data_IF_829510802276
#
_entry.id   IF_829510802276
#
_cell.length_a   1.000
_cell.length_b   1.000
_cell.length_c   1.000
_cell.angle_alpha   90.00
_cell.angle_beta   90.00
_cell.angle_gamma   90.00
#
_symmetry.space_group_name_H-M   'P 1'
#
loop_
_entity.id
_entity.type
_entity.pdbx_description
1 polymer ?
#
# COMPACT_ATOMS: atom_id res chain seq x y z
N UNK A 1 -9.40 26.62 -20.11
CA UNK A 1 -9.65 25.50 -21.30
C UNK A 1 -8.37 24.61 -22.14
N UNK A 2 -7.03 24.99 -21.71
CA UNK A 2 -5.84 24.88 -21.92
C UNK A 2 -5.05 24.17 -20.91
N UNK A 3 -5.24 24.60 -20.03
CA UNK A 3 -5.18 23.85 -18.41
C UNK A 3 -5.64 22.19 -18.22
N UNK A 4 -7.07 22.21 -18.58
CA UNK A 4 -7.48 21.29 -18.59
C UNK A 4 -7.34 20.09 -19.44
N UNK A 5 -6.99 20.39 -21.13
CA UNK A 5 -6.17 19.62 -21.71
C UNK A 5 -5.55 19.11 -21.75
N UNK A 6 -4.11 20.53 -21.07
CA UNK A 6 -2.91 20.05 -20.62
C UNK A 6 -2.93 18.59 -19.27
N UNK A 7 -3.68 18.93 -18.03
CA UNK A 7 -3.66 17.37 -17.07
C UNK A 7 -4.68 16.63 -17.81
N UNK A 8 -5.63 16.28 -18.92
CA UNK A 8 -6.01 15.12 -19.55
C UNK A 8 -4.82 14.73 -20.17
N UNK A 9 -3.91 15.36 -21.04
CA UNK A 9 -2.50 14.74 -21.71
C UNK A 9 -1.61 14.26 -20.44
N UNK A 10 -1.18 14.91 -18.66
CA UNK A 10 -0.57 13.78 -18.17
C UNK A 10 -1.05 12.96 -17.71
N UNK A 11 -2.48 12.57 -17.29
CA UNK A 11 -3.01 11.90 -16.86
C UNK A 11 -2.44 10.37 -18.02
N UNK A 12 -2.98 10.70 -18.88
CA UNK A 12 -2.53 9.51 -20.29
C UNK A 12 -1.36 9.60 -20.63
N UNK A 13 -0.11 10.08 -20.23
CA UNK A 13 1.22 9.82 -20.32
C UNK A 13 1.76 9.39 -19.19
N UNK A 14 1.46 8.93 -17.97
CA UNK A 14 1.75 8.77 -16.95
C UNK A 14 1.24 6.96 -16.09
N UNK A 15 1.71 6.19 -15.94
CA UNK A 15 1.13 5.03 -14.73
C UNK A 15 1.71 5.95 -13.77
N UNK A 16 0.62 5.53 -12.50
CA UNK A 16 1.01 5.68 -11.14
C UNK A 16 0.71 4.72 -10.26
N UNK A 17 1.36 4.23 -9.34
CA UNK A 17 1.79 3.15 -8.58
C UNK A 17 1.74 3.98 -7.61
N UNK A 18 0.89 3.58 -5.71
CA UNK A 18 1.23 4.12 -4.47
C UNK A 18 1.78 3.34 -4.01
N UNK A 19 2.80 3.36 -3.00
CA UNK A 19 3.74 2.81 -2.03
C UNK A 19 3.15 3.49 -0.41
N UNK A 20 3.74 2.30 0.03
CA UNK A 20 3.75 3.20 1.66
C UNK A 20 5.09 2.76 2.49
N UNK A 21 5.26 3.30 3.27
CA UNK A 21 6.15 2.93 4.12
C UNK A 21 6.44 1.63 5.41
N UNK A 22 4.93 1.84 5.57
CA UNK A 22 4.12 0.70 6.59
C UNK A 22 2.89 -0.16 6.37
N UNK A 23 3.19 -1.26 6.06
CA UNK A 23 2.05 -2.35 6.15
C UNK A 23 0.86 -1.64 7.12
N UNK A 24 0.99 -1.69 8.06
CA UNK A 24 -0.05 -1.40 9.16
C UNK A 24 -0.51 0.01 8.74
N UNK A 25 -0.77 1.04 8.00
CA UNK A 25 -1.87 1.89 7.90
C UNK A 25 -2.83 1.15 7.20
N UNK A 26 -4.05 1.85 8.44
CA UNK A 26 -5.61 1.27 8.04
C UNK A 26 -5.99 1.90 7.36
N UNK A 27 -5.52 3.07 6.95
CA UNK A 27 -6.30 4.71 5.74
C UNK A 27 -6.03 3.20 4.61
N UNK A 28 -4.36 3.42 4.22
CA UNK A 28 -4.26 2.05 2.73
C UNK A 28 -4.78 0.81 2.61
N UNK A 29 -5.30 0.30 3.83
CA UNK A 29 -6.17 -0.69 3.55
C UNK A 29 -6.94 -0.78 3.32
N UNK A 30 -7.78 0.20 3.57
CA UNK A 30 -9.25 0.89 2.93
C UNK A 30 -9.31 1.64 2.06
N UNK A 31 -8.44 2.47 1.46
CA UNK A 31 -8.12 3.07 -0.07
C UNK A 31 -7.38 2.05 -1.12
N UNK A 32 -6.14 1.37 -0.65
CA UNK A 32 -5.71 0.69 -1.82
C UNK A 32 -6.48 -1.00 -2.08
N UNK A 33 -6.62 -1.39 -0.75
CA UNK A 33 -6.59 -2.74 -0.84
C UNK A 33 -7.94 -3.58 -0.61
N UNK A 34 -8.71 -2.83 -1.33
CA UNK A 34 -10.36 -2.93 -1.67
C UNK A 34 -10.92 -3.31 -0.40
N UNK A 35 -10.99 -2.24 1.03
CA UNK A 35 -11.59 -2.36 1.80
C UNK A 35 -11.16 -3.43 2.67
N UNK A 36 -9.77 -3.48 2.75
CA UNK A 36 -9.10 -4.93 3.03
C UNK A 36 -9.80 -6.51 3.10
N UNK A 37 -9.75 -6.07 1.69
CA UNK A 37 -10.27 -7.68 0.89
C UNK A 37 -9.12 -8.00 -0.23
N UNK A 38 -8.01 -6.95 -0.12
CA UNK A 38 -6.59 -7.09 -0.87
C UNK A 38 -5.52 -7.93 -0.30
N UNK A 39 -4.61 -7.54 -0.50
CA UNK A 39 -3.11 -7.93 -0.40
C UNK A 39 -2.15 -7.02 -0.40
N UNK A 40 -1.31 -6.65 0.47
CA UNK A 40 0.21 -5.51 0.21
C UNK A 40 1.20 -6.39 0.00
N UNK A 41 2.00 -6.09 -0.92
CA UNK A 41 3.38 -6.86 -1.48
C UNK A 41 4.29 -5.67 -0.79
N UNK A 42 5.60 -6.36 -0.28
CA UNK A 42 6.59 -5.24 0.34
C UNK A 42 7.53 -5.76 -0.62
N UNK A 43 8.45 -4.33 -0.86
CA UNK A 43 9.97 -4.76 -1.82
C UNK A 43 10.87 -3.89 -1.14
N UNK A 44 11.84 -4.62 -0.81
CA UNK A 44 13.19 -3.95 -0.25
C UNK A 44 13.74 -3.04 -1.19
N UNK A 45 14.12 -2.01 -1.29
CA UNK A 45 14.45 -0.87 -2.74
C UNK A 45 16.60 -1.39 -1.33
N UNK A 46 17.42 -1.60 -3.09
CA UNK A 46 18.55 -1.57 -2.68
C UNK A 46 19.16 -0.23 -3.46
N UNK A 47 20.17 -0.14 -3.58
CA UNK A 47 21.16 0.67 -4.00
C UNK A 47 21.61 0.20 -5.16
N UNK A 48 20.58 -0.64 -6.62
CA UNK A 48 21.02 -1.25 -7.20
C UNK A 48 20.99 -0.51 -8.46
N UNK A 49 22.29 0.02 -9.52
CA UNK A 49 22.05 0.19 -10.55
C UNK A 49 20.94 0.27 -11.47
N UNK A 50 20.75 -0.90 -11.38
CA UNK A 50 19.80 -1.50 -12.25
C UNK A 50 18.10 -0.55 -11.83
N UNK A 51 18.26 -0.23 -10.75
CA UNK A 51 16.57 0.11 -10.59
C UNK A 51 16.92 1.65 -10.01
N UNK A 52 17.54 2.40 -10.60
CA UNK A 52 17.79 4.04 -10.52
C UNK A 52 16.94 5.35 -10.70
N UNK A 53 16.10 4.24 -12.06
CA UNK A 53 15.35 4.80 -12.86
C UNK A 53 13.78 5.01 -12.00
N UNK A 54 13.79 4.11 -11.24
CA UNK A 54 12.19 3.68 -10.31
C UNK A 54 12.85 4.38 -9.05
N UNK A 55 14.00 4.35 -8.53
CA UNK A 55 13.95 5.11 -7.35
C UNK A 55 14.44 6.80 -7.81
N UNK A 56 14.97 7.61 -9.31
CA UNK A 56 14.64 8.94 -9.30
C UNK A 56 13.08 9.01 -9.70
N UNK A 57 11.73 7.90 -10.14
CA UNK A 57 10.56 8.19 -10.31
C UNK A 57 9.53 7.78 -8.59
N UNK A 58 10.44 8.02 -8.13
CA UNK A 58 9.55 7.88 -6.62
C UNK A 58 9.53 8.90 -5.60
N UNK A 59 8.40 9.71 -5.30
CA UNK A 59 8.06 10.66 -4.87
C UNK A 59 7.10 10.28 -3.75
N UNK A 60 7.58 11.57 -2.19
CA UNK A 60 6.42 10.76 -1.46
C UNK A 60 5.34 12.35 -1.51
N UNK A 61 4.05 11.86 -1.51
CA UNK A 61 2.66 12.66 -1.28
C UNK A 61 2.81 13.52 0.26
N UNK A 62 2.82 14.85 -0.47
CA UNK A 62 2.93 15.98 0.54
C UNK A 62 1.41 16.30 1.02
N UNK A 63 1.15 15.77 2.12
CA UNK A 63 -0.57 16.05 2.36
C UNK A 63 -0.62 17.54 3.35
N UNK A 64 -1.55 18.74 2.98
CA UNK A 64 -1.40 20.01 2.92
C UNK A 64 -2.85 19.91 3.65
N UNK A 65 -2.92 20.90 4.81
CA UNK A 65 -4.32 21.27 5.26
C UNK A 65 -4.76 22.40 4.56
N UNK A 66 -4.25 23.48 4.28
CA UNK A 66 -4.32 24.56 3.54
C UNK A 66 -4.47 23.93 1.77
N UNK A 67 -5.16 24.35 0.91
CA UNK A 67 -4.98 24.06 -0.46
C UNK A 67 -4.20 25.16 -1.12
N UNK A 68 -2.80 24.80 -1.69
CA UNK A 68 -1.70 25.59 -1.72
C UNK A 68 -2.21 25.75 -3.69
N UNK A 69 -1.67 27.12 -4.09
CA UNK A 69 -2.36 27.67 -5.41
C UNK A 69 -0.81 27.23 -5.83
N UNK A 70 -0.83 26.33 -6.87
CA UNK A 70 0.17 25.19 -7.56
C UNK A 70 0.82 26.22 -8.76
N UNK A 71 0.17 26.91 -9.15
CA UNK A 71 0.43 27.77 -10.07
C UNK A 71 1.09 28.92 -9.87
N UNK A 72 1.49 29.47 -8.91
CA UNK A 72 2.66 30.34 -8.40
C UNK A 72 3.56 29.14 -7.79
N UNK A 73 3.62 28.13 -7.42
CA UNK A 73 4.86 26.97 -7.32
C UNK A 73 5.58 27.10 -8.36
N UNK A 74 4.87 26.56 -9.48
CA UNK A 74 5.25 26.12 -10.65
C UNK A 74 5.88 27.63 -11.59
N UNK A 75 5.51 28.90 -11.27
CA UNK A 75 5.90 29.79 -11.65
C UNK A 75 7.54 29.98 -10.78
N UNK A 76 7.53 29.85 -9.62
CA UNK A 76 8.58 30.20 -8.33
C UNK A 76 9.69 29.55 -7.85
N UNK A 77 9.73 27.66 -8.69
CA UNK A 77 10.12 26.30 -8.20
C UNK A 77 11.26 26.39 -8.84
N UNK A 78 12.16 27.25 -9.39
CA UNK A 78 13.81 27.02 -9.98
C UNK A 78 14.15 26.51 -8.66
N UNK A 79 14.37 27.11 -7.68
CA UNK A 79 14.92 26.33 -6.32
C UNK A 79 15.02 26.63 -4.56
N UNK A 80 13.97 26.25 -4.42
CA UNK A 80 13.57 25.73 -3.12
C UNK A 80 13.32 24.34 -2.71
N UNK A 81 13.89 23.87 -1.56
CA UNK A 81 13.61 23.15 -0.87
C UNK A 81 12.22 23.32 -0.48
N UNK A 82 11.64 21.49 -0.55
CA UNK A 82 10.40 21.57 0.12
C UNK A 82 10.27 20.99 1.23
N UNK A 83 9.98 21.53 2.40
CA UNK A 83 10.14 21.13 3.78
C UNK A 83 8.43 20.01 3.23
N UNK A 84 8.96 18.73 3.99
CA UNK A 84 7.97 18.06 3.60
C UNK A 84 7.55 16.95 4.51
N UNK A 85 6.33 17.79 5.37
CA UNK A 85 5.37 17.04 6.47
C UNK A 85 4.96 15.70 6.16
N UNK A 86 5.18 14.72 6.38
CA UNK A 86 4.93 13.10 5.71
C UNK A 86 4.28 12.81 6.62
N UNK A 87 3.01 13.41 6.32
CA UNK A 87 1.40 12.53 7.31
C UNK A 87 1.25 11.30 7.37
N UNK A 88 1.59 10.77 6.28
CA UNK A 88 0.94 9.14 5.63
C UNK A 88 1.63 8.10 5.13
N UNK A 89 2.74 8.68 4.68
CA UNK A 89 3.78 7.85 4.65
C UNK A 89 3.75 7.26 3.43
N UNK A 90 2.68 8.01 2.63
CA UNK A 90 2.76 7.77 1.26
C UNK A 90 3.54 7.96 0.12
N UNK A 91 4.11 7.26 -0.89
CA UNK A 91 4.82 7.49 -1.84
C UNK A 91 4.31 7.12 -2.97
N UNK A 92 4.44 7.94 -4.58
CA UNK A 92 3.98 7.87 -6.03
C UNK A 92 5.04 7.27 -6.50
N UNK A 93 4.98 6.15 -7.52
CA UNK A 93 6.23 6.00 -8.56
C UNK A 93 5.25 6.41 -10.12
N UNK A 94 5.98 7.51 -10.59
CA UNK A 94 5.12 8.04 -11.91
C UNK A 94 6.33 7.59 -12.53
N UNK A 95 5.34 6.59 -13.57
CA UNK A 95 5.99 5.96 -15.15
C UNK A 95 5.68 6.60 -16.39
N UNK A 96 6.47 7.17 -17.00
CA UNK A 96 5.96 7.14 -18.57
C UNK A 96 5.50 6.23 -19.44
N UNK A 97 4.28 6.43 -20.07
CA UNK A 97 4.12 5.57 -21.17
C UNK A 97 5.15 4.70 -22.06
N UNK A 98 5.27 3.65 -22.77
CA UNK A 98 6.39 3.35 -23.21
C UNK A 98 7.57 2.97 -23.09
N UNK A 99 7.61 3.44 -21.27
CA UNK A 99 8.79 3.14 -20.78
C UNK A 99 9.81 1.63 -20.10
N UNK A 100 7.96 1.10 -20.08
CA UNK A 100 8.09 -0.35 -20.27
C UNK A 100 8.23 -1.21 -21.37
N UNK A 101 8.47 -2.43 -21.16
CA UNK A 101 8.90 -3.04 -22.54
C UNK A 101 7.75 -4.40 -21.95
N UNK A 102 6.77 -4.13 -23.04
CA UNK A 102 5.49 -4.98 -23.15
C UNK A 102 4.64 -4.46 -21.76
N UNK A 103 4.62 -3.69 -21.71
CA UNK A 103 3.80 -2.61 -20.25
C UNK A 103 4.02 -3.39 -18.89
N UNK A 104 5.45 -4.13 -18.46
CA UNK A 104 6.06 -4.80 -17.58
C UNK A 104 7.33 -3.73 -17.22
N UNK A 105 7.10 -3.35 -16.22
CA UNK A 105 8.31 -2.49 -15.73
C UNK A 105 9.17 -3.79 -14.71
N UNK A 106 10.78 -3.58 -15.02
CA UNK A 106 11.40 -4.30 -13.61
C UNK A 106 10.94 -3.53 -12.66
N UNK A 107 11.06 -4.30 -11.36
CA UNK A 107 10.82 -4.00 -10.23
C UNK A 107 11.77 -4.67 -9.23
N UNK A 108 12.10 -4.59 -8.10
CA UNK A 108 12.71 -5.01 -6.83
C UNK A 108 11.86 -6.24 -6.87
N UNK A 109 12.58 -6.88 -6.04
CA UNK A 109 12.08 -8.90 -5.89
C UNK A 109 11.04 -8.15 -4.39
N UNK A 110 10.29 -9.09 -4.53
CA UNK A 110 9.03 -9.32 -3.68
C UNK A 110 9.39 -9.73 -2.40
N UNK A 111 9.86 -9.13 -0.70
CA UNK A 111 10.40 -10.03 0.33
C UNK A 111 9.30 -10.09 1.21
N UNK A 112 8.46 -9.88 1.17
CA UNK A 112 7.08 -10.68 1.88
C UNK A 112 5.51 -9.76 1.10
N UNK A 113 4.66 -10.81 1.25
CA UNK A 113 3.14 -10.83 1.08
C UNK A 113 2.59 -10.48 2.00
N UNK A 114 1.67 -9.64 2.70
CA UNK A 114 0.64 -9.11 3.87
C UNK A 114 -0.62 -9.13 3.39
N UNK A 115 -1.37 -10.46 4.03
CA UNK A 115 -3.08 -10.89 3.47
C UNK A 115 -4.36 -9.66 4.14
N UNK A 116 -4.79 -9.39 3.78
CA UNK A 116 -5.91 -8.35 4.58
C UNK A 116 -7.11 -8.96 5.07
N UNK A 117 -7.42 -8.75 6.04
CA UNK A 117 -8.17 -9.45 7.13
C UNK A 117 -9.41 -9.63 6.76
N UNK A 118 -10.07 -9.33 5.39
CA UNK A 118 -11.19 -9.09 4.72
C UNK A 118 -11.44 -9.98 3.40
N UNK A 119 -10.08 -10.95 3.07
CA UNK A 119 -10.12 -11.19 1.60
C UNK A 119 -10.35 -12.43 1.84
N UNK A 120 -11.22 -12.88 0.48
CA UNK A 120 -11.61 -14.32 0.81
C UNK A 120 -10.98 -15.41 0.48
N UNK A 121 -11.57 -16.60 1.55
CA UNK A 121 -10.62 -18.07 1.55
C UNK A 121 -9.82 -18.28 -0.02
N UNK A 122 -10.84 -18.40 -0.97
CA UNK A 122 -10.03 -18.98 -2.01
C UNK A 122 -9.11 -17.63 -3.02
N UNK A 123 -9.17 -16.63 -2.78
CA UNK A 123 -8.42 -15.76 -2.79
C UNK A 123 -7.05 -15.87 -1.95
N UNK A 124 -7.14 -15.98 -0.53
CA UNK A 124 -6.27 -16.57 -0.12
C UNK A 124 -5.27 -17.41 -0.05
N UNK A 125 -5.91 -18.93 -0.46
CA UNK A 125 -5.16 -19.45 -1.03
C UNK A 125 -4.76 -19.92 -2.49
N UNK A 126 -4.89 -18.79 -3.30
CA UNK A 126 -4.70 -18.66 -4.65
C UNK A 126 -2.88 -18.27 -4.12
N UNK A 127 -3.04 -17.03 -3.48
CA UNK A 127 -2.02 -15.86 -3.36
C UNK A 127 -0.87 -16.75 -2.64
N UNK A 128 -1.06 -17.45 -1.62
CA UNK A 128 -0.68 -18.35 -0.38
C UNK A 128 0.05 -19.42 -1.15
N UNK A 129 -0.49 -19.92 -2.54
CA UNK A 129 0.09 -20.94 -3.29
C UNK A 129 1.36 -20.41 -4.18
N UNK A 130 0.78 -19.61 -4.55
CA UNK A 130 2.00 -18.65 -5.29
C UNK A 130 3.03 -18.00 -4.25
N UNK A 131 3.07 -17.76 -3.20
CA UNK A 131 4.47 -17.19 -2.57
C UNK A 131 4.97 -18.34 -1.93
N UNK A 132 3.96 -20.05 -1.85
CA UNK A 132 4.90 -20.96 -1.47
C UNK A 132 5.72 -21.76 -2.61
N UNK A 133 5.39 -21.45 -4.24
CA UNK A 133 6.12 -21.58 -5.18
C UNK A 133 7.18 -20.67 -5.27
N UNK A 134 7.00 -19.48 -4.89
CA UNK A 134 7.85 -18.50 -5.36
C UNK A 134 9.31 -18.26 -4.58
N UNK A 135 8.66 -19.03 -2.95
CA UNK A 135 9.30 -18.86 -1.60
C UNK A 135 9.66 -17.61 -0.92
N UNK A 136 8.11 -16.87 -1.44
CA UNK A 136 7.98 -15.76 -0.82
C UNK A 136 7.48 -15.73 0.56
N UNK A 137 7.78 -15.18 1.87
CA UNK A 137 7.30 -15.13 2.92
C UNK A 137 6.01 -14.60 3.25
N UNK A 138 5.08 -14.63 3.49
CA UNK A 138 3.71 -14.15 4.02
C UNK A 138 3.02 -14.17 5.58
N UNK A 139 2.22 -13.05 5.27
CA UNK A 139 1.32 -13.07 7.02
C UNK A 139 -0.16 -12.53 6.39
N UNK A 140 -0.47 -12.84 7.84
CA UNK A 140 -2.10 -12.20 7.69
C UNK A 140 -2.19 -10.67 8.28
N UNK A 141 -2.89 -9.83 8.35
CA UNK A 141 -3.13 -8.80 9.33
C UNK A 141 -4.28 -8.35 9.68
N UNK A 142 -4.55 -8.37 11.00
CA UNK A 142 -5.21 -8.06 11.45
C UNK A 142 -5.35 -6.76 11.99
N UNK A 143 -6.85 -6.16 12.70
CA UNK A 143 -6.93 -4.43 13.15
C UNK A 143 -6.20 -4.44 14.88
N UNK A 144 -6.01 -4.07 14.84
CA UNK A 144 -5.14 -4.06 16.60
C UNK A 144 -6.38 -3.03 17.09
N UNK A 145 -6.70 -4.04 18.62
CA UNK A 145 -7.40 -3.51 19.27
C UNK A 145 -7.66 -2.18 19.91
N UNK A 146 -6.50 -2.15 20.20
CA UNK A 146 -6.31 -0.55 21.09
C UNK A 146 -5.74 0.35 20.50
N UNK A 147 -5.18 -0.11 19.10
CA UNK A 147 -4.29 1.30 18.37
C UNK A 147 -4.79 1.64 16.65
N UNK A 148 -5.40 2.92 16.22
CA UNK A 148 -6.01 2.76 15.04
C UNK A 148 -5.09 2.10 13.47
N UNK A 149 -4.34 1.38 13.77
CA UNK A 149 -3.86 0.49 13.07
C UNK A 149 -3.84 -0.61 12.61
N UNK A 150 -3.48 -1.84 11.61
CA UNK A 150 -3.44 -3.34 11.83
C UNK A 150 -1.80 -3.68 12.31
N UNK A 151 -2.10 -4.82 12.32
CA UNK A 151 -0.63 -5.41 12.87
C UNK A 151 -0.95 -7.04 12.58
N UNK A 152 0.29 -7.36 12.36
CA UNK A 152 0.70 -8.71 11.96
C UNK A 152 -0.46 -10.15 12.69
N UNK A 153 -0.88 -10.85 11.91
CA UNK A 153 -1.79 -12.00 12.44
C UNK A 153 -0.96 -13.04 13.12
N UNK A 154 -0.72 -13.38 14.73
CA UNK A 154 -0.24 -14.39 15.35
C UNK A 154 -0.65 -15.52 15.28
N UNK A 155 -1.38 -15.98 14.45
CA UNK A 155 -1.64 -17.37 13.64
C UNK A 155 -1.45 -17.72 12.69
N UNK A 156 -1.21 -19.30 12.06
CA UNK A 156 -0.59 -19.43 10.58
C UNK A 156 -1.71 -19.15 9.96
N UNK A 157 -1.71 -18.71 8.39
CA UNK A 157 -2.76 -18.22 7.86
C UNK A 157 -3.44 -19.27 7.21
N UNK A 158 -2.71 -20.76 7.62
CA UNK A 158 -3.16 -22.02 6.50
C UNK A 158 -3.97 -22.45 7.90
N UNK A 159 -4.27 -22.15 9.00
CA UNK A 159 -4.86 -23.03 10.09
C UNK A 159 -5.74 -21.65 10.52
N UNK A 160 -5.64 -20.67 10.34
CA UNK A 160 -6.60 -19.47 10.64
C UNK A 160 -7.76 -19.90 9.60
N UNK A 161 -8.77 -20.60 10.50
CA UNK A 161 -9.99 -20.55 9.52
C UNK A 161 -10.77 -18.95 9.41
N UNK A 162 -11.83 -18.52 8.47
CA UNK A 162 -12.06 -17.23 7.68
C UNK A 162 -11.91 -16.51 9.26
N UNK A 163 -10.88 -15.29 8.46
CA UNK A 163 -10.93 -14.06 9.56
C UNK A 163 -11.89 -13.58 10.42
N UNK A 164 -13.12 -14.12 9.69
CA UNK A 164 -14.67 -13.56 9.99
C UNK A 164 -15.19 -13.65 11.37
N UNK A 165 -14.75 -15.49 11.25
CA UNK A 165 -15.40 -16.52 12.29
C UNK A 165 -14.35 -16.63 13.55
N UNK A 166 -13.31 -16.25 13.27
CA UNK A 166 -12.54 -15.26 14.58
C UNK A 166 -12.68 -14.44 14.86
N UNK A 167 -12.66 -13.23 14.41
CA UNK A 167 -13.19 -11.90 14.85
C UNK A 167 -15.05 -12.00 15.66
N UNK A 168 -15.38 -13.02 15.44
CA UNK A 168 -16.47 -13.24 16.13
C UNK A 168 -16.33 -14.17 16.77
N UNK A 169 -15.79 -15.38 17.25
CA UNK A 169 -15.17 -16.14 18.66
C UNK A 169 -14.55 -15.32 19.55
N UNK A 170 -13.98 -14.55 19.71
CA UNK A 170 -13.27 -13.28 19.98
C UNK A 170 -13.79 -12.63 20.80
N UNK A 171 -14.88 -11.67 19.51
CA UNK A 171 -15.92 -10.91 20.49
C UNK A 171 -16.58 -11.25 21.14
N UNK A 172 -17.42 -12.98 21.32
CA UNK A 172 -17.84 -14.23 21.58
C UNK A 172 -17.50 -14.30 23.20
N UNK A 173 -16.13 -14.76 23.20
CA UNK A 173 -15.33 -14.91 24.45
C UNK A 173 -15.45 -13.06 25.21
N UNK A 174 -14.71 -12.35 24.53
CA UNK A 174 -14.67 -11.30 25.84
C UNK A 174 -16.41 -10.45 26.17
N UNK A 175 -16.96 -10.70 25.62
CA UNK A 175 -18.57 -10.36 25.83
C UNK A 175 -19.03 -11.39 27.08
N UNK A 176 -18.42 -12.48 27.45
CA UNK A 176 -18.94 -13.42 27.86
C UNK A 176 -17.97 -13.15 29.21
N UNK A 177 -16.62 -12.88 29.23
CA UNK A 177 -15.57 -12.01 30.44
C UNK A 177 -16.50 -11.22 30.86
N UNK A 178 -16.44 -10.13 30.36
CA UNK A 178 -17.40 -9.02 30.53
C UNK A 178 -18.44 -8.99 31.57
N UNK A 179 -19.61 -10.11 31.48
CA UNK A 179 -20.52 -10.26 32.02
C UNK A 179 -20.36 -11.23 32.87
N UNK A 180 -19.45 -11.49 33.39
CA UNK A 180 -18.83 -12.10 34.86
C UNK A 180 -18.01 -11.66 35.99
N UNK A 181 -18.02 -10.14 35.08
CA UNK A 181 -17.70 -9.14 36.23
C UNK A 181 -18.65 -7.97 36.64
#
# INVERSE_FOLDING_TARGET
>A
QEYKEYMDQLKTTFRVSCFTTSPYSQLMWSSYADCHRGFCVEYTFSKDPEFDDVEKSLFPVVYCMVRRDLTKYFAESKDKEVTIENYQNEWRLFVPRGYAVNDKLKFFPITKVFLGNRISAEKKEEIMDICVEKNIPYVGVVRNPNLFQMQECAFDCRTCGSFQQRENSLRRKNAEFAKND
#
